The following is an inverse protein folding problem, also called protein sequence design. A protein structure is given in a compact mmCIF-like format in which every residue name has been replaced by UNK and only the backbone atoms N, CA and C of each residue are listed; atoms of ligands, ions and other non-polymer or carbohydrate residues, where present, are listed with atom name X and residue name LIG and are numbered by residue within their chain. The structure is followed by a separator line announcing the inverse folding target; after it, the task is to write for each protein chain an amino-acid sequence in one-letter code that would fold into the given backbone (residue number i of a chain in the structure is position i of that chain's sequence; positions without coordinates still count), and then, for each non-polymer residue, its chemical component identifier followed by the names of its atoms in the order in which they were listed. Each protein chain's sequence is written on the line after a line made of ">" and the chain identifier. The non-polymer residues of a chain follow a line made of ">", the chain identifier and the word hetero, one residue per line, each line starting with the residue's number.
data_IF_762166022481
#
_entry.id   IF_762166022481
#
_cell.length_a   1.000
_cell.length_b   1.000
_cell.length_c   1.000
_cell.angle_alpha   90.00
_cell.angle_beta   90.00
_cell.angle_gamma   90.00
#
_symmetry.space_group_name_H-M   'P 1'
#
loop_
_entity.id
_entity.type
_entity.pdbx_description
1 polymer ?
#
# COMPACT_ATOMS: atom_id res chain seq x y z
N UNK A 1 -22.14 -34.98 -21.70
CA UNK A 1 -22.32 -34.06 -22.95
C UNK A 1 -21.46 -32.90 -22.46
N UNK A 2 -20.33 -32.74 -23.25
CA UNK A 2 -19.01 -32.55 -23.30
C UNK A 2 -19.00 -30.56 -22.70
N UNK A 3 -18.15 -29.89 -21.44
CA UNK A 3 -18.04 -28.92 -20.69
C UNK A 3 -17.26 -28.63 -21.33
N UNK A 4 -17.35 -27.07 -22.41
CA UNK A 4 -16.63 -26.15 -23.09
C UNK A 4 -16.52 -25.15 -21.45
N UNK A 5 -15.34 -25.02 -21.41
CA UNK A 5 -14.76 -24.21 -20.59
C UNK A 5 -13.94 -22.62 -21.80
N UNK A 6 -14.46 -22.05 -21.79
CA UNK A 6 -14.10 -20.60 -22.33
C UNK A 6 -13.39 -20.05 -21.98
N UNK A 7 -11.93 -20.31 -22.39
CA UNK A 7 -10.82 -19.87 -22.77
C UNK A 7 -10.59 -18.16 -22.76
N UNK A 8 -10.51 -17.67 -22.17
CA UNK A 8 -10.10 -15.92 -22.28
C UNK A 8 -9.49 -15.87 -22.84
N UNK A 9 -9.21 -15.51 -24.66
CA UNK A 9 -8.47 -15.50 -25.55
C UNK A 9 -7.74 -14.04 -25.26
N UNK A 10 -6.08 -14.29 -25.00
CA UNK A 10 -4.92 -13.33 -24.67
C UNK A 10 -5.11 -11.92 -25.99
N UNK A 11 -5.95 -12.44 -27.12
CA UNK A 11 -6.10 -11.24 -27.89
C UNK A 11 -6.81 -10.41 -27.61
N UNK A 12 -8.13 -10.47 -26.86
CA UNK A 12 -9.33 -9.64 -26.30
C UNK A 12 -8.48 -8.54 -25.29
N UNK A 13 -7.56 -8.69 -24.67
CA UNK A 13 -6.49 -7.36 -23.68
C UNK A 13 -5.72 -6.76 -24.79
N UNK A 14 -5.36 -6.67 -26.11
CA UNK A 14 -3.96 -6.14 -26.68
C UNK A 14 -4.72 -4.94 -26.37
N UNK A 15 -5.81 -4.63 -26.95
CA UNK A 15 -6.42 -3.20 -26.90
C UNK A 15 -6.22 -2.36 -25.73
N UNK A 16 -6.51 -2.67 -24.32
CA UNK A 16 -6.54 -2.54 -23.35
C UNK A 16 -5.10 -2.19 -22.81
N UNK A 17 -4.06 -3.40 -23.44
CA UNK A 17 -2.42 -2.75 -23.36
C UNK A 17 -1.89 -1.94 -23.84
N UNK A 18 -2.31 -1.83 -25.08
CA UNK A 18 -1.81 -0.48 -26.13
C UNK A 18 -1.89 0.73 -25.63
N UNK A 19 -3.40 1.03 -24.81
CA UNK A 19 -3.18 2.33 -23.82
C UNK A 19 -2.48 2.44 -22.64
N UNK A 20 -1.79 1.79 -22.37
CA UNK A 20 -0.35 1.95 -20.98
C UNK A 20 0.80 1.91 -22.59
N UNK A 21 0.77 2.82 -23.12
CA UNK A 21 1.64 3.38 -23.77
C UNK A 21 1.96 4.50 -22.77
N UNK A 22 2.66 4.63 -22.02
CA UNK A 22 2.99 5.56 -20.89
C UNK A 22 4.40 6.62 -22.15
N UNK A 23 3.68 7.62 -22.44
CA UNK A 23 4.31 8.73 -22.86
C UNK A 23 5.39 8.52 -23.98
N UNK A 24 5.20 9.22 -24.86
CA UNK A 24 6.22 9.54 -25.94
C UNK A 24 6.34 10.76 -25.37
N UNK A 25 5.92 11.67 -24.34
CA UNK A 25 6.26 13.17 -23.41
C UNK A 25 7.70 12.91 -22.91
N UNK A 26 8.31 12.02 -22.77
CA UNK A 26 9.76 12.03 -22.28
C UNK A 26 10.57 12.61 -23.64
N UNK A 27 10.67 11.98 -24.57
CA UNK A 27 11.40 12.48 -25.88
C UNK A 27 11.60 14.03 -25.91
N UNK A 28 10.43 14.51 -25.50
CA UNK A 28 9.90 16.43 -25.75
C UNK A 28 10.48 17.07 -24.57
N UNK A 29 10.28 16.58 -23.24
CA UNK A 29 10.76 16.92 -22.31
C UNK A 29 11.90 16.67 -21.93
N UNK A 30 12.44 16.11 -22.28
CA UNK A 30 14.36 15.73 -22.19
C UNK A 30 15.15 16.92 -23.22
N UNK A 31 14.21 16.67 -24.55
CA UNK A 31 15.17 17.55 -26.04
C UNK A 31 14.87 18.59 -25.18
N UNK A 32 14.25 19.36 -24.72
CA UNK A 32 13.72 20.84 -24.58
C UNK A 32 14.85 21.64 -23.38
N UNK A 33 15.09 20.72 -22.49
CA UNK A 33 15.84 20.86 -20.80
C UNK A 33 17.03 21.34 -21.13
N UNK A 34 17.60 22.62 -20.83
CA UNK A 34 18.82 23.13 -21.53
C UNK A 34 19.61 22.48 -20.52
N UNK A 35 19.24 22.00 -18.97
CA UNK A 35 19.82 21.52 -17.84
C UNK A 35 20.21 19.88 -18.05
N UNK A 36 19.56 19.07 -19.05
CA UNK A 36 19.64 17.64 -19.50
C UNK A 36 20.67 17.83 -19.89
N UNK A 37 20.81 18.46 -21.38
CA UNK A 37 21.53 18.70 -22.23
C UNK A 37 23.28 18.60 -21.81
N UNK A 38 23.78 19.01 -20.21
CA UNK A 38 25.11 19.16 -20.19
C UNK A 38 25.50 17.95 -19.36
N UNK A 39 24.79 16.75 -18.77
CA UNK A 39 24.93 15.58 -18.29
C UNK A 39 25.66 14.31 -19.63
N UNK A 40 25.14 14.89 -20.60
CA UNK A 40 25.48 13.88 -22.15
C UNK A 40 26.70 14.08 -23.28
N UNK A 41 27.47 15.31 -22.36
CA UNK A 41 28.88 15.30 -23.10
C UNK A 41 29.41 14.10 -22.70
N UNK A 42 29.52 12.89 -24.27
CA UNK A 42 30.55 12.29 -24.33
C UNK A 42 32.05 12.23 -23.33
N UNK A 43 32.17 12.22 -22.53
CA UNK A 43 33.08 10.83 -22.42
C UNK A 43 32.49 9.68 -20.99
N UNK A 44 32.50 8.51 -21.63
CA UNK A 44 32.21 7.54 -20.75
C UNK A 44 32.65 7.65 -19.77
N UNK A 45 33.02 8.44 -18.52
CA UNK A 45 33.01 8.54 -17.39
C UNK A 45 32.98 7.43 -16.63
N UNK A 46 34.07 6.35 -16.90
CA UNK A 46 33.92 5.02 -15.55
C UNK A 46 33.76 5.71 -14.13
N UNK A 47 32.27 5.05 -13.69
CA UNK A 47 31.67 5.38 -12.01
C UNK A 47 32.84 4.69 -11.45
N UNK A 48 32.72 5.28 -10.90
CA UNK A 48 34.05 4.56 -9.56
C UNK A 48 32.91 3.50 -8.48
N UNK A 49 34.17 2.77 -9.15
CA UNK A 49 33.90 1.45 -8.62
C UNK A 49 33.18 1.20 -7.07
N UNK A 50 33.47 1.60 -5.77
CA UNK A 50 32.92 2.06 -4.65
C UNK A 50 31.36 2.67 -4.71
N UNK A 51 31.33 3.73 -5.42
CA UNK A 51 30.03 4.19 -5.75
C UNK A 51 28.98 3.53 -6.44
N UNK A 52 29.26 3.14 -7.56
CA UNK A 52 28.74 1.91 -8.37
C UNK A 52 28.41 0.44 -7.64
N UNK A 53 28.77 0.06 -6.53
CA UNK A 53 28.46 -1.20 -5.47
C UNK A 53 27.67 -0.41 -4.87
N UNK A 54 27.98 0.31 -3.98
CA UNK A 54 26.40 1.10 -3.12
C UNK A 54 25.41 1.60 -3.70
N UNK A 55 25.65 2.29 -4.89
CA UNK A 55 24.51 2.62 -5.93
C UNK A 55 23.33 1.64 -6.31
N UNK A 56 24.23 0.63 -6.78
CA UNK A 56 23.08 -0.87 -7.09
C UNK A 56 22.52 -1.54 -5.91
N UNK A 57 23.25 -1.58 -4.93
CA UNK A 57 22.85 -2.38 -3.37
C UNK A 57 22.02 -1.28 -3.14
N UNK A 58 21.70 0.08 -3.10
CA UNK A 58 20.61 0.74 -2.59
C UNK A 58 19.47 0.89 -3.64
N UNK A 59 19.66 0.58 -4.93
CA UNK A 59 18.61 0.35 -5.57
C UNK A 59 17.59 -0.63 -5.64
N UNK A 60 18.74 -1.82 -5.58
CA UNK A 60 17.76 -2.90 -5.47
C UNK A 60 17.07 -2.90 -4.30
N UNK A 61 17.76 -2.84 -3.12
CA UNK A 61 16.48 -2.11 -1.74
C UNK A 61 15.35 -1.42 -2.39
N UNK A 62 15.42 0.07 -2.86
CA UNK A 62 14.50 0.33 -2.81
C UNK A 62 13.13 -0.33 -3.98
N UNK A 63 13.58 -1.13 -4.81
CA UNK A 63 13.26 -1.80 -6.08
C UNK A 63 12.06 -2.41 -5.20
N UNK A 64 12.69 -3.51 -4.13
CA UNK A 64 12.26 -4.28 -3.29
C UNK A 64 11.17 -3.50 -2.06
N UNK A 65 11.44 -2.68 -1.44
CA UNK A 65 10.94 -1.89 -0.69
C UNK A 65 9.77 -1.56 -0.95
N UNK A 66 9.86 -0.43 -1.95
CA UNK A 66 8.32 -0.17 -2.83
C UNK A 66 8.09 -0.57 -3.60
N UNK A 67 8.19 -1.70 -4.17
CA UNK A 67 7.51 -2.82 -4.45
C UNK A 67 6.36 -3.63 -3.83
N UNK A 68 7.30 -4.12 -2.65
CA UNK A 68 6.02 -5.30 -2.05
C UNK A 68 5.71 -4.92 -1.24
N UNK A 69 5.86 -3.68 -0.20
CA UNK A 69 5.16 -3.31 0.72
C UNK A 69 4.10 -2.63 0.50
N UNK A 70 4.17 -2.20 -0.81
CA UNK A 70 3.10 -0.81 -1.45
C UNK A 70 1.89 -2.18 -2.30
N UNK A 71 2.34 -2.72 -2.76
CA UNK A 71 1.78 -4.04 -3.23
C UNK A 71 0.73 -4.14 -2.68
N UNK A 72 1.05 -4.88 -1.26
CA UNK A 72 0.50 -5.26 0.09
C UNK A 72 -0.92 -4.66 0.64
N UNK A 73 -0.23 -3.00 0.86
CA UNK A 73 -1.04 -1.53 1.23
C UNK A 73 -2.09 -1.80 -0.24
N UNK A 74 -1.66 -2.15 -1.18
CA UNK A 74 -2.71 -1.90 -2.06
C UNK A 74 -3.96 -3.11 -1.96
N UNK A 75 -3.29 -4.19 -1.66
CA UNK A 75 -4.05 -5.35 -1.88
C UNK A 75 -4.52 -4.99 -0.79
N UNK A 76 -4.79 -4.97 0.58
CA UNK A 76 -5.34 -5.02 1.89
C UNK A 76 -6.35 -3.37 2.00
N UNK A 77 -6.00 -2.19 1.44
CA UNK A 77 -7.14 -1.26 1.07
C UNK A 77 -7.96 -2.02 0.33
N UNK A 78 -7.89 -3.07 -0.80
CA UNK A 78 -8.67 -3.13 -2.00
C UNK A 78 -9.60 -4.11 -1.46
N UNK A 79 -9.05 -5.09 -0.96
CA UNK A 79 -9.84 -5.76 0.40
C UNK A 79 -10.79 -5.16 1.13
N UNK A 80 -10.42 -4.62 2.11
CA UNK A 80 -11.23 -3.89 3.26
C UNK A 80 -12.69 -3.13 2.54
N UNK A 81 -12.06 -2.40 1.53
CA UNK A 81 -13.20 -1.44 0.87
C UNK A 81 -14.79 -2.29 -0.04
N UNK A 82 -13.70 -3.85 -0.21
CA UNK A 82 -15.03 -4.33 -1.26
C UNK A 82 -15.75 -4.91 -0.23
N UNK A 83 -15.29 -5.29 0.88
CA UNK A 83 -16.14 -6.12 2.35
C UNK A 83 -17.16 -4.35 2.95
N UNK A 84 -16.75 -3.58 2.89
CA UNK A 84 -17.25 -2.28 3.36
C UNK A 84 -17.73 -1.65 2.32
N UNK A 85 -19.12 -2.08 1.29
CA UNK A 85 -19.28 -1.56 0.24
C UNK A 85 -19.78 -0.01 0.70
N UNK A 86 -19.99 0.34 2.50
CA UNK A 86 -20.68 1.53 2.37
C UNK A 86 -20.22 2.91 2.64
N UNK A 87 -18.72 1.97 3.00
CA UNK A 87 -17.34 2.77 2.61
C UNK A 87 -17.04 3.20 1.25
N UNK A 88 -16.75 1.72 0.60
CA UNK A 88 -16.17 1.97 -0.72
C UNK A 88 -17.59 3.22 -1.72
N UNK A 89 -18.76 3.18 -1.33
CA UNK A 89 -19.52 4.22 -2.09
C UNK A 89 -18.88 5.37 -1.88
N UNK A 90 -18.47 5.83 -0.71
CA UNK A 90 -17.94 7.16 -0.38
C UNK A 90 -16.91 7.59 -1.02
N UNK A 91 -15.76 6.16 -0.84
CA UNK A 91 -14.72 6.48 -1.73
C UNK A 91 -14.91 6.94 -3.25
N UNK A 92 -16.10 6.26 -3.81
CA UNK A 92 -16.65 6.17 -5.24
C UNK A 92 -16.91 7.58 -5.60
N UNK A 93 -18.00 8.01 -4.25
CA UNK A 93 -18.77 9.35 -4.38
C UNK A 93 -17.71 10.73 -4.36
N UNK A 94 -16.27 10.57 -4.08
CA UNK A 94 -15.72 11.53 -4.04
C UNK A 94 -14.73 11.64 -5.06
N UNK A 95 -14.33 10.45 -5.59
CA UNK A 95 -13.76 10.49 -6.80
C UNK A 95 -14.39 10.85 -8.08
N UNK A 96 -15.92 10.42 -8.27
CA UNK A 96 -16.48 11.39 -8.63
C UNK A 96 -16.91 12.47 -8.70
N UNK A 97 -16.37 13.24 -7.34
CA UNK A 97 -16.77 14.50 -7.26
C UNK A 97 -15.02 15.71 -7.98
N UNK A 98 -13.82 14.52 -7.73
CA UNK A 98 -12.46 15.05 -8.18
C UNK A 98 -12.49 14.96 -9.37
N UNK A 99 -12.66 14.28 -9.72
CA UNK A 99 -12.46 13.27 -11.30
C UNK A 99 -13.64 13.18 -12.44
N UNK A 100 -14.87 13.86 -12.16
CA UNK A 100 -16.06 13.63 -12.89
C UNK A 100 -16.45 12.33 -12.69
N UNK A 101 -17.83 11.64 -13.34
CA UNK A 101 -18.20 10.42 -13.32
C UNK A 101 -17.75 9.55 -14.26
N UNK A 102 -17.23 10.31 -15.22
CA UNK A 102 -15.97 9.04 -16.63
C UNK A 102 -14.80 8.86 -15.77
N UNK A 103 -15.09 7.25 -15.26
CA UNK A 103 -14.16 6.63 -15.05
C UNK A 103 -13.27 6.10 -16.12
N UNK A 104 -12.88 6.70 -17.19
CA UNK A 104 -12.17 6.51 -18.02
C UNK A 104 -11.39 8.00 -18.41
N UNK A 105 -12.15 8.91 -18.00
CA UNK A 105 -10.76 10.48 -17.98
C UNK A 105 -9.77 10.48 -16.51
N UNK A 106 -10.07 9.51 -15.97
CA UNK A 106 -9.42 9.58 -14.80
C UNK A 106 -7.76 9.75 -15.19
N UNK A 107 -7.01 8.82 -15.67
CA UNK A 107 -5.65 8.96 -15.58
C UNK A 107 -5.30 10.12 -16.53
N UNK A 108 -5.82 10.43 -17.63
CA UNK A 108 -5.30 11.72 -18.44
C UNK A 108 -5.67 13.06 -17.42
N UNK A 109 -6.83 12.98 -16.71
CA UNK A 109 -6.86 14.05 -15.47
C UNK A 109 -5.96 14.33 -14.56
N UNK A 110 -5.29 13.02 -13.71
CA UNK A 110 -4.76 12.88 -12.76
C UNK A 110 -2.68 13.13 -13.55
N UNK A 111 -2.96 13.08 -14.57
CA UNK A 111 -1.84 13.29 -15.89
C UNK A 111 -1.30 14.88 -16.15
N UNK A 112 -2.53 15.58 -15.80
CA UNK A 112 -2.85 16.88 -16.33
C UNK A 112 -2.23 17.83 -14.71
N UNK A 113 -3.03 16.99 -13.80
CA UNK A 113 -2.87 17.40 -12.54
C UNK A 113 -2.75 16.77 -11.07
N UNK A 114 -1.41 16.08 -11.35
CA UNK A 114 -1.76 14.88 -10.05
C UNK A 114 -1.90 15.55 -8.56
N UNK A 115 -1.64 17.32 -8.63
CA UNK A 115 -2.20 17.75 -6.81
C UNK A 115 -3.90 17.25 -6.93
N UNK A 116 -4.68 16.94 -7.43
CA UNK A 116 -5.92 16.25 -7.01
C UNK A 116 -5.92 15.37 -6.51
N UNK A 117 -5.07 14.52 -6.09
CA UNK A 117 -4.75 13.19 -5.09
C UNK A 117 -4.75 14.01 -3.54
N UNK A 118 -4.43 15.17 -3.55
CA UNK A 118 -4.50 15.78 -2.04
C UNK A 118 -5.99 16.41 -1.88
N UNK A 119 -7.03 16.23 -2.66
CA UNK A 119 -8.27 16.13 -2.51
C UNK A 119 -8.99 14.88 -2.24
N UNK A 120 -8.39 13.65 -1.95
CA UNK A 120 -9.19 12.73 -1.64
C UNK A 120 -8.52 11.93 0.25
N UNK A 121 -9.72 13.04 0.87
CA UNK A 121 -9.12 12.82 2.54
C UNK A 121 -10.25 11.48 2.85
N UNK A 122 -11.52 11.29 2.39
CA UNK A 122 -11.78 9.84 2.55
C UNK A 122 -11.22 8.67 1.74
N UNK A 123 -10.31 8.55 0.82
CA UNK A 123 -9.62 7.88 0.36
C UNK A 123 -8.46 7.32 0.99
N UNK A 124 -7.62 8.66 1.29
CA UNK A 124 -6.25 8.63 2.42
C UNK A 124 -7.04 8.12 4.04
N UNK A 125 -8.18 8.11 4.28
CA UNK A 125 -8.68 7.57 5.56
C UNK A 125 -8.66 6.06 5.40
N UNK A 126 -9.51 5.54 4.54
CA UNK A 126 -9.64 4.05 4.13
C UNK A 126 -7.74 3.43 4.19
N UNK A 127 -7.09 4.52 3.47
CA UNK A 127 -5.93 3.93 2.99
C UNK A 127 -4.85 3.75 5.01
N UNK A 128 -5.02 5.07 5.67
CA UNK A 128 -4.53 4.62 6.61
C UNK A 128 -5.39 3.90 7.94
N UNK A 129 -6.34 3.41 7.49
CA UNK A 129 -7.21 2.19 8.31
C UNK A 129 -6.66 0.63 8.09
N UNK A 130 -6.56 0.86 6.58
CA UNK A 130 -5.82 -0.41 6.20
C UNK A 130 -4.51 -0.83 6.62
N UNK A 131 -3.61 0.02 6.10
CA UNK A 131 -2.40 0.33 7.11
C UNK A 131 -2.07 0.05 8.72
N UNK A 132 -3.42 0.22 9.16
CA UNK A 132 -3.61 0.11 10.81
C UNK A 132 -4.26 -1.34 10.90
N UNK A 133 -4.51 -1.59 10.23
CA UNK A 133 -5.44 -3.09 10.33
C UNK A 133 -4.28 -4.13 9.82
N UNK A 134 -3.62 -3.84 8.78
CA UNK A 134 -2.53 -4.75 8.05
C UNK A 134 -1.45 -4.46 7.38
N UNK A 135 -0.36 -3.75 8.93
CA UNK A 135 0.91 -3.06 8.41
C UNK A 135 1.75 -3.68 7.84
N UNK A 136 2.67 -3.54 6.45
CA UNK A 136 2.96 -4.16 5.65
C UNK A 136 4.23 -4.97 6.13
N UNK A 137 4.72 -4.14 6.83
CA UNK A 137 6.55 -4.15 7.69
C UNK A 137 6.14 -3.56 9.44
N UNK A 138 7.09 -4.29 9.50
CA UNK A 138 7.66 -4.03 10.82
C UNK A 138 9.22 -3.48 11.11
N UNK A 139 9.62 -2.94 12.21
CA UNK A 139 10.74 -2.63 12.20
C UNK A 139 11.76 -3.38 14.07
N UNK A 140 13.08 -4.23 13.95
CA UNK A 140 13.99 -4.07 15.00
C UNK A 140 14.44 -2.95 14.79
N UNK A 141 15.32 -2.86 16.48
CA UNK A 141 16.15 -2.21 16.33
C UNK A 141 17.47 -2.93 17.36
N UNK A 142 18.67 -2.92 17.17
CA UNK A 142 19.60 -3.28 18.13
C UNK A 142 19.41 -2.17 19.36
N UNK A 143 19.57 -2.59 20.43
CA UNK A 143 19.59 -1.77 21.76
C UNK A 143 21.01 -1.58 21.69
N UNK A 144 21.39 -0.41 22.73
CA UNK A 144 22.31 0.46 23.14
C UNK A 144 22.37 0.37 24.81
N UNK A 145 24.11 0.50 25.23
CA UNK A 145 24.10 0.64 26.57
C UNK A 145 23.84 2.09 27.04
N UNK A 146 23.62 2.65 26.37
CA UNK A 146 23.05 4.21 26.49
C UNK A 146 21.86 4.41 26.39
N UNK A 147 20.86 3.46 26.25
CA UNK A 147 19.60 3.46 26.23
C UNK A 147 18.41 2.39 27.44
N UNK A 148 17.60 3.47 27.91
CA UNK A 148 17.06 2.37 28.62
C UNK A 148 15.77 2.44 28.40
N UNK A 149 14.52 2.30 28.28
CA UNK A 149 13.37 2.56 27.59
C UNK A 149 12.90 2.47 29.30
N UNK A 150 11.42 3.00 29.84
CA UNK A 150 11.02 3.51 30.71
C UNK A 150 9.36 3.32 30.89
N UNK A 151 8.85 2.23 31.29
CA UNK A 151 7.42 1.99 31.42
C UNK A 151 6.87 3.37 31.99
N UNK A 152 5.43 3.37 31.94
CA UNK A 152 4.75 4.09 32.22
C UNK A 152 4.60 4.55 34.33
N UNK A 153 4.79 2.77 34.68
CA UNK A 153 5.33 2.37 35.89
C UNK A 153 6.76 3.02 36.45
N UNK A 154 7.46 2.98 35.97
CA UNK A 154 8.83 3.70 36.10
C UNK A 154 9.59 2.68 35.75
N UNK A 155 9.49 1.60 35.70
CA UNK A 155 10.29 0.09 35.61
C UNK A 155 11.49 0.60 34.23
N UNK A 156 12.57 0.42 34.44
CA UNK A 156 13.33 -0.04 33.58
C UNK A 156 14.02 -1.12 32.76
N UNK A 157 14.00 -0.50 31.22
CA UNK A 157 14.37 -1.77 30.60
C UNK A 157 15.59 -1.29 29.65
N UNK A 158 17.04 -1.80 30.32
CA UNK A 158 18.41 -1.39 29.84
C UNK A 158 18.05 -2.15 28.42
N UNK A 159 18.56 -1.55 27.33
CA UNK A 159 18.72 -2.29 26.02
C UNK A 159 19.77 -3.00 25.45
N UNK A 160 20.37 -2.46 26.57
CA UNK A 160 21.89 -3.23 25.47
C UNK A 160 21.62 -4.96 25.41
N UNK A 161 22.27 -5.25 24.30
CA UNK A 161 22.34 -6.76 24.25
C UNK A 161 21.31 -7.55 23.77
N UNK A 162 19.81 -6.27 23.40
CA UNK A 162 18.77 -6.66 23.14
C UNK A 162 17.99 -6.27 22.11
N UNK A 163 17.21 -6.71 20.98
CA UNK A 163 16.63 -6.74 19.71
C UNK A 163 15.29 -6.45 20.08
N UNK A 164 15.44 -4.68 20.10
CA UNK A 164 14.24 -4.28 20.31
C UNK A 164 12.94 -3.85 19.04
N UNK A 165 11.68 -4.45 19.53
CA UNK A 165 10.75 -4.86 18.64
C UNK A 165 9.70 -4.00 18.48
N UNK A 166 9.05 -3.18 17.64
CA UNK A 166 7.80 -2.38 17.71
C UNK A 166 6.97 -3.46 16.90
N UNK A 167 6.08 -4.60 18.16
CA UNK A 167 4.87 -5.02 17.25
C UNK A 167 3.58 -4.09 16.65
N UNK A 168 3.77 -3.94 15.84
CA UNK A 168 2.80 -2.96 14.81
C UNK A 168 1.50 -3.00 14.85
N UNK A 169 1.09 -4.45 14.70
CA UNK A 169 -0.19 -5.05 14.35
C UNK A 169 -0.93 -5.24 16.14
N UNK A 170 0.04 -5.74 17.06
CA UNK A 170 -0.53 -5.47 18.37
C UNK A 170 -0.31 -3.98 19.05
N UNK A 171 0.13 -3.01 18.54
CA UNK A 171 0.07 -1.68 19.25
C UNK A 171 -1.24 -1.09 18.22
N UNK A 172 -1.46 -1.59 17.11
CA UNK A 172 -2.54 -0.96 16.24
C UNK A 172 -3.91 -1.43 16.39
N UNK A 173 -3.57 -2.53 17.30
CA UNK A 173 -5.23 -3.26 17.56
C UNK A 173 -5.29 -3.03 18.86
N UNK A 174 -4.68 -2.47 19.84
CA UNK A 174 -4.25 -2.10 21.01
C UNK A 174 -6.02 -0.96 21.55
N UNK A 175 -6.91 -1.82 22.11
CA UNK A 175 -8.29 -1.28 22.59
C UNK A 175 -8.13 -0.03 23.75
N UNK A 176 -6.73 0.19 24.29
CA UNK A 176 -6.48 1.33 25.33
C UNK A 176 -5.60 2.66 24.35
N UNK A 177 -5.46 2.01 22.91
CA UNK A 177 -5.16 3.30 22.02
C UNK A 177 -6.16 3.53 20.79
N UNK A 178 -7.01 2.54 20.58
CA UNK A 178 -8.06 2.24 19.35
C UNK A 178 -9.21 1.88 19.78
N UNK A 179 -10.00 2.92 19.76
CA UNK A 179 -11.76 2.73 20.49
C UNK A 179 -11.87 2.08 19.03
N UNK A 180 -12.57 0.86 19.52
CA UNK A 180 -13.27 -0.63 18.37
C UNK A 180 -11.87 -0.93 17.17
N UNK A 181 -10.95 -1.30 17.72
CA UNK A 181 -9.88 -1.94 17.76
C UNK A 181 -9.57 -2.75 16.89
N UNK A 182 -10.20 -3.86 16.52
CA UNK A 182 -10.34 -5.03 15.55
C UNK A 182 -11.09 -4.28 14.18
N UNK A 183 -11.91 -3.47 14.17
CA UNK A 183 -13.08 -3.15 12.63
C UNK A 183 -12.55 -1.67 11.70
N UNK A 184 -12.66 -2.21 11.00
CA UNK A 184 -12.51 -1.21 10.13
C UNK A 184 -13.29 0.19 10.61
N UNK A 185 -12.72 1.11 10.98
CA UNK A 185 -13.70 2.19 10.99
C UNK A 185 -12.56 4.00 10.31
N UNK A 186 -12.21 3.68 9.13
CA UNK A 186 -11.45 5.37 8.60
C UNK A 186 -11.75 6.30 9.36
N UNK A 187 -13.48 6.37 9.17
CA UNK A 187 -14.06 7.51 9.85
C UNK A 187 -13.02 8.49 11.28
N UNK A 188 -12.23 7.38 11.94
CA UNK A 188 -11.35 7.90 13.14
C UNK A 188 -10.31 8.53 12.38
N UNK A 189 -10.03 8.93 11.41
CA UNK A 189 -9.16 9.45 10.40
C UNK A 189 -9.84 10.62 9.99
N UNK A 190 -10.87 11.35 9.86
CA UNK A 190 -11.72 12.39 9.44
C UNK A 190 -12.65 12.84 10.69
N UNK A 191 -12.31 12.31 11.55
CA UNK A 191 -13.13 13.00 12.96
C UNK A 191 -12.35 14.09 13.57
N UNK A 192 -12.53 14.81 14.77
CA UNK A 192 -12.06 15.69 15.15
C UNK A 192 -11.49 15.53 16.61
N UNK A 193 -10.33 15.92 17.07
CA UNK A 193 -9.48 15.46 18.26
C UNK A 193 -10.27 15.10 19.39
N UNK A 194 -11.22 15.98 19.81
CA UNK A 194 -12.76 15.46 21.23
C UNK A 194 -13.21 14.39 20.70
N UNK A 195 -13.65 13.75 19.13
CA UNK A 195 -14.84 12.55 18.92
C UNK A 195 -13.90 11.31 19.82
N UNK A 196 -14.83 10.39 20.68
CA UNK A 196 -15.04 9.40 20.90
C UNK A 196 -13.93 8.12 20.25
N UNK A 197 -13.82 8.18 18.50
CA UNK A 197 -13.38 7.67 17.80
C UNK A 197 -11.91 8.00 17.80
N UNK A 198 -11.30 9.29 18.14
CA UNK A 198 -10.53 9.65 17.68
C UNK A 198 -9.22 8.72 18.61
N UNK A 199 -7.98 8.30 17.27
CA UNK A 199 -7.07 7.45 18.51
C UNK A 199 -5.95 8.49 19.28
N UNK A 200 -5.30 7.39 19.99
CA UNK A 200 -4.40 7.72 20.81
C UNK A 200 -3.00 9.13 19.98
N UNK A 201 -2.90 10.22 20.13
CA UNK A 201 -1.94 10.64 19.33
C UNK A 201 -0.55 9.91 19.57
N UNK A 202 0.00 9.51 18.00
CA UNK A 202 1.63 8.99 18.08
C UNK A 202 1.09 8.01 17.78
N UNK A 203 0.10 7.09 18.11
CA UNK A 203 -0.06 5.25 17.92
C UNK A 203 -0.39 5.16 16.62
N UNK A 204 -1.02 5.66 15.68
CA UNK A 204 -0.45 5.45 14.05
C UNK A 204 0.74 5.11 13.48
N UNK A 205 1.49 4.37 13.23
CA UNK A 205 2.89 4.09 13.26
C UNK A 205 3.32 3.38 11.79
N UNK A 206 2.50 2.95 11.02
CA UNK A 206 2.71 2.44 9.51
C UNK A 206 3.68 2.66 8.99
N UNK A 207 3.92 3.80 9.16
CA UNK A 207 5.96 4.33 8.40
C UNK A 207 6.50 4.89 9.31
N UNK A 208 6.70 4.57 10.53
CA UNK A 208 7.22 4.24 12.06
C UNK A 208 7.55 5.95 12.15
N UNK A 209 8.27 6.33 12.97
CA UNK A 209 8.81 8.03 13.74
C UNK A 209 10.08 7.67 13.71
N UNK A 210 10.56 9.22 13.87
CA UNK A 210 12.03 9.42 14.10
C UNK A 210 13.01 9.70 12.98
N UNK A 211 14.21 9.65 12.97
CA UNK A 211 15.27 9.80 11.72
C UNK A 211 14.99 8.38 11.12
N UNK A 212 14.45 7.01 11.40
CA UNK A 212 14.59 5.53 10.64
C UNK A 212 13.47 5.39 10.26
N UNK A 213 12.15 6.85 10.15
CA UNK A 213 11.00 6.31 9.65
C UNK A 213 10.76 6.52 8.25
N UNK A 214 9.90 6.08 7.47
CA UNK A 214 9.73 5.61 6.10
C UNK A 214 9.86 6.65 5.19
N UNK A 215 11.41 6.94 4.44
CA UNK A 215 11.99 8.14 3.11
C UNK A 215 11.13 7.38 2.34
N UNK A 216 9.89 6.69 2.24
CA UNK A 216 9.38 5.97 0.64
C UNK A 216 7.92 6.61 1.15
N UNK A 217 7.16 7.41 2.18
CA UNK A 217 6.15 7.13 2.83
C UNK A 217 5.16 8.11 1.54
N UNK A 218 5.51 9.38 1.40
CA UNK A 218 4.82 10.23 -0.04
C UNK A 218 4.43 9.37 -1.27
N UNK A 219 5.79 8.44 -1.71
CA UNK A 219 5.35 7.92 -2.90
C UNK A 219 4.49 6.90 -2.95
N UNK A 220 4.32 6.08 -1.50
CA UNK A 220 3.77 4.94 -0.89
C UNK A 220 2.60 5.29 -1.27
N UNK A 221 1.82 6.82 -0.54
CA UNK A 221 0.70 7.09 -0.33
C UNK A 221 0.35 7.79 -1.83
N UNK A 222 1.21 8.08 -2.73
CA UNK A 222 0.50 8.59 -4.00
C UNK A 222 0.10 7.53 -5.10
N UNK A 223 0.91 6.46 -5.09
CA UNK A 223 0.90 5.17 -5.43
C UNK A 223 -0.39 4.60 -5.44
N UNK A 224 -0.74 4.05 -4.06
CA UNK A 224 -1.93 3.86 -3.71
C UNK A 224 -3.10 4.62 -4.12
N UNK A 225 -3.13 5.80 -3.68
CA UNK A 225 -4.33 6.55 -4.34
C UNK A 225 -4.23 6.95 -5.78
N UNK A 226 -3.53 6.89 -6.50
CA UNK A 226 -3.29 7.01 -8.09
C UNK A 226 -4.16 5.57 -8.28
N UNK A 227 -3.47 4.22 -7.97
CA UNK A 227 -4.18 3.02 -8.30
C UNK A 227 -5.64 3.25 -7.97
N UNK A 228 -5.65 3.09 -6.92
CA UNK A 228 -6.91 2.94 -6.36
C UNK A 228 -8.17 4.09 -7.13
N UNK A 229 -8.11 4.85 -7.23
CA UNK A 229 -8.37 6.10 -8.70
C UNK A 229 -8.86 5.56 -9.34
N UNK A 230 -8.03 4.87 -10.35
CA UNK A 230 -7.53 4.12 -11.69
C UNK A 230 -9.08 2.27 -11.06
N UNK A 231 -8.86 1.66 -10.29
CA UNK A 231 -9.27 0.51 -10.18
C UNK A 231 -10.90 0.57 -9.31
N UNK A 232 -10.51 1.50 -8.28
CA UNK A 232 -12.18 0.98 -8.06
C UNK A 232 -13.48 2.00 -8.72
N UNK A 233 -13.22 2.92 -9.33
CA UNK A 233 -13.94 3.09 -10.16
C UNK A 233 -14.25 2.46 -11.40
N UNK A 234 -13.34 1.21 -11.85
CA UNK A 234 -13.78 1.30 -13.09
C UNK A 234 -14.14 -0.72 -12.85
N UNK A 235 -14.04 -0.80 -11.72
CA UNK A 235 -13.79 -2.51 -11.35
C UNK A 235 -14.31 -2.62 -10.25
N UNK A 236 -14.78 -4.27 -10.36
CA UNK A 236 -15.58 -4.46 -8.73
C UNK A 236 -14.71 -5.93 -8.53
N UNK A 237 -14.45 -6.09 -7.51
CA UNK A 237 -13.35 -7.20 -6.32
C UNK A 237 -14.26 -7.73 -5.86
N UNK A 238 -14.15 -9.14 -5.63
CA UNK A 238 -14.22 -10.08 -4.90
C UNK A 238 -13.57 -11.22 -4.60
N UNK A 239 -13.64 -11.62 -3.23
CA UNK A 239 -12.21 -12.36 -2.70
C UNK A 239 -13.13 -14.00 -3.78
N UNK A 240 -11.79 -14.94 -3.23
CA UNK A 240 -12.37 -15.99 -4.06
C UNK A 240 -12.02 -17.99 -3.05
N UNK A 241 -11.49 -17.11 -2.19
CA UNK A 241 -10.84 -18.13 -1.26
C UNK A 241 -11.65 -19.24 -0.93
N UNK A 242 -13.15 -19.17 -1.04
CA UNK A 242 -14.03 -20.52 -0.82
C UNK A 242 -13.44 -21.67 -2.40
N UNK A 243 -13.36 -21.01 -3.52
CA UNK A 243 -13.13 -21.63 -4.64
C UNK A 243 -11.36 -22.23 -4.60
N UNK A 244 -10.97 -20.93 -4.07
CA UNK A 244 -9.51 -21.71 -3.78
C UNK A 244 -9.57 -22.75 -3.08
N UNK A 245 -10.45 -22.98 -1.86
CA UNK A 245 -10.23 -23.96 -1.35
C UNK A 245 -10.72 -25.42 -1.26
N UNK A 246 -11.57 -25.59 -2.51
CA UNK A 246 -12.30 -26.59 -3.63
C UNK A 246 -10.82 -27.06 -4.15
N UNK A 247 -9.99 -26.17 -4.83
CA UNK A 247 -8.92 -26.57 -5.43
C UNK A 247 -7.76 -27.06 -4.93
N UNK A 248 -7.19 -26.43 -3.77
CA UNK A 248 -6.04 -26.28 -3.19
C UNK A 248 -6.81 -26.75 -1.39
N UNK A 249 -6.83 -28.07 -1.31
CA UNK A 249 -7.16 -28.32 0.42
C UNK A 249 -6.15 -27.92 1.02
N UNK A 250 -6.22 -26.64 2.12
CA UNK A 250 -5.08 -26.67 3.10
C UNK A 250 -5.41 -27.47 4.67
N UNK A 251 -4.34 -28.34 4.79
CA UNK A 251 -4.48 -28.63 6.38
C UNK A 251 -3.49 -27.83 7.13
N UNK A 252 -4.52 -26.85 8.32
CA UNK A 252 -4.33 -26.41 9.26
C UNK A 252 -4.95 -25.04 8.98
N UNK A 253 -4.51 -23.58 9.55
CA UNK A 253 -5.12 -22.68 9.71
C UNK A 253 -6.38 -22.05 8.46
N UNK A 254 -7.24 -21.92 8.80
CA UNK A 254 -7.84 -21.17 7.63
C UNK A 254 -7.95 -19.87 7.87
N UNK A 255 -8.53 -19.43 9.13
CA UNK A 255 -8.65 -17.72 9.34
C UNK A 255 -7.94 -17.78 10.74
N UNK A 256 -7.52 -16.06 10.46
CA UNK A 256 -6.80 -15.66 11.56
C UNK A 256 -7.49 -14.22 12.34
N UNK A 257 -7.50 -14.54 13.28
CA UNK A 257 -8.38 -12.78 13.73
C UNK A 257 -10.00 -12.73 12.78
N UNK A 258 -10.46 -13.34 12.51
CA UNK A 258 -11.86 -14.30 11.83
C UNK A 258 -11.38 -13.40 10.04
N UNK A 259 -10.46 -13.26 10.23
CA UNK A 259 -9.64 -12.97 8.48
C UNK A 259 -9.17 -14.28 7.35
N UNK A 260 -9.86 -14.76 6.40
CA UNK A 260 -9.29 -15.66 5.51
C UNK A 260 -8.11 -14.92 4.78
N UNK A 261 -8.10 -13.70 5.06
CA UNK A 261 -6.78 -13.24 3.77
C UNK A 261 -5.78 -12.55 5.02
N UNK A 262 -5.96 -13.50 6.35
CA UNK A 262 -4.51 -12.98 7.04
C UNK A 262 -3.29 -13.19 6.51
N UNK A 263 -2.46 -12.41 7.25
CA UNK A 263 -1.52 -12.09 6.90
C UNK A 263 -0.16 -13.08 7.13
N UNK A 264 0.80 -13.14 5.78
CA UNK A 264 1.52 -14.74 6.15
C UNK A 264 2.86 -13.67 5.32
N UNK A 265 3.86 -13.98 6.22
CA UNK A 265 5.12 -13.54 5.61
C UNK A 265 5.44 -14.22 4.00
N UNK A 266 6.26 -13.43 3.52
CA UNK A 266 5.78 -13.98 1.77
C UNK A 266 6.94 -13.43 1.16
N UNK A 267 8.44 -13.87 1.13
CA UNK A 267 9.79 -13.29 0.94
C UNK A 267 9.90 -11.94 0.29
N UNK A 268 9.42 -11.38 0.16
CA UNK A 268 10.04 -9.90 -0.12
C UNK A 268 10.46 -9.18 0.67
N UNK A 269 9.37 -9.47 2.36
CA UNK A 269 10.51 -8.42 3.14
C UNK A 269 8.49 -7.82 3.78
N UNK A 270 7.90 -7.85 3.16
CA UNK A 270 6.21 -7.37 3.44
C UNK A 270 5.49 -8.47 3.86
N UNK A 271 4.45 -8.67 4.97
CA UNK A 271 4.03 -9.70 5.01
C UNK A 271 2.49 -9.58 4.03
N UNK A 272 1.72 -10.83 3.35
CA UNK A 272 1.08 -10.19 2.30
C UNK A 272 -0.35 -11.43 2.74
N UNK A 273 -1.29 -11.32 1.83
CA UNK A 273 -2.91 -11.98 2.50
C UNK A 273 -2.13 -13.35 1.88
N UNK A 274 -2.77 -14.62 3.05
CA UNK A 274 -2.86 -15.66 2.71
C UNK A 274 -3.15 -16.52 1.64
N UNK A 275 -2.81 -17.39 0.47
CA UNK A 275 -2.67 -17.62 -0.54
C UNK A 275 -2.80 -16.97 -2.11
N UNK A 276 -1.74 -15.66 -1.56
CA UNK A 276 -1.96 -14.74 -1.93
C UNK A 276 -3.67 -13.79 -2.38
N UNK A 277 -4.06 -13.91 -2.21
CA UNK A 277 -5.54 -13.47 -2.35
C UNK A 277 -6.04 -13.88 -3.41
N UNK A 278 -6.68 -14.99 -3.69
CA UNK A 278 -7.42 -15.24 -4.95
C UNK A 278 -8.71 -14.18 -4.73
N UNK A 279 -8.76 -13.62 -5.73
CA UNK A 279 -10.36 -12.93 -6.39
C UNK A 279 -10.79 -13.34 -7.82
N UNK A 280 -12.19 -12.49 -7.59
CA UNK A 280 -12.24 -12.55 -9.27
C UNK A 280 -12.96 -10.81 -9.17
N UNK A 281 -12.42 -10.41 -10.98
CA UNK A 281 -12.34 -9.21 -11.08
C UNK A 281 -13.67 -8.92 -12.21
N UNK A 282 -14.27 -7.68 -12.03
CA UNK A 282 -14.91 -7.98 -12.60
C UNK A 282 -15.13 -6.26 -13.14
N UNK A 283 -15.51 -5.76 -14.55
CA UNK A 283 -16.01 -4.56 -15.43
C UNK A 283 -17.16 -4.01 -14.27
N UNK A 284 -17.50 -3.12 -13.75
CA UNK A 284 -18.28 -2.43 -13.22
C UNK A 284 -19.27 -1.73 -14.21
N UNK A 285 -20.45 -1.97 -14.23
CA UNK A 285 -21.43 -1.54 -14.67
C UNK A 285 -21.67 0.15 -14.23
#
# INVERSE_FOLDING_TARGET
>A
MQTKTAKLDSCALKPLISRVHLLTREGDYLANNKCYKSYYTTETAKLDGDFERYASAQIRLFLVAGHDTTSSALTYTLHLLYKHPEFLARVRAEHDSVFGTDAGAAADILSNDPTLLNQLPITSAAIKESLRLFPPAGGVREGSPDITLVAEDGTQYPTDGCAIWVPHEAVHRNPAYWPRADEFVPDRFLCEPEDPLYPTKGAWRAFEFGPHNCIGQTLALTEIKTLLVMVVRQFDLKEAYAEWDQSHPVAGLREANGERAYQVSGGGGGQHPSCRYPCRISVRE
#
